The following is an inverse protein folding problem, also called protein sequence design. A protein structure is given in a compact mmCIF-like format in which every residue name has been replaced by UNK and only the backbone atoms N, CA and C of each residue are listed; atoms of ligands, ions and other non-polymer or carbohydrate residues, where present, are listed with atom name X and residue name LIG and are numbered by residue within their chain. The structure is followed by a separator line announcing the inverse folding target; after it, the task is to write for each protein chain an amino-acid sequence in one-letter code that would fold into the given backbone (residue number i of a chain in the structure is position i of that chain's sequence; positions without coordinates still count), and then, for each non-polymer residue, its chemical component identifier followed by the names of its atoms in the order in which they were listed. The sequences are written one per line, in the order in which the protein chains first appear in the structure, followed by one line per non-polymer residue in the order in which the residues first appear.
data_IF_072072325468
#
_entry.id   IF_072072325468
#
_cell.length_a   1.000
_cell.length_b   1.000
_cell.length_c   1.000
_cell.angle_alpha   90.00
_cell.angle_beta   90.00
_cell.angle_gamma   90.00
#
_symmetry.space_group_name_H-M   'P 1'
#
loop_
_entity.id
_entity.type
_entity.pdbx_description
1 polymer ?
#
# COMPACT_ATOMS: atom_id res chain seq x y z
N UNK A 1 -1.45 -1.86 34.00
CA UNK A 1 -1.02 -0.92 33.12
C UNK A 1 -2.44 -0.24 32.77
N UNK A 2 -2.22 0.93 32.64
CA UNK A 2 -3.28 2.04 31.48
C UNK A 2 -2.10 2.12 30.17
N UNK A 3 -3.20 1.68 28.74
CA UNK A 3 -2.77 2.67 27.94
C UNK A 3 -4.06 3.23 27.10
N UNK A 4 -3.22 4.70 26.05
CA UNK A 4 -4.41 5.53 24.99
C UNK A 4 -3.43 6.17 24.14
N UNK A 5 -3.77 6.18 23.29
CA UNK A 5 -3.41 7.02 21.92
C UNK A 5 -4.33 8.13 21.39
N UNK A 6 -3.58 8.88 21.44
CA UNK A 6 -4.43 10.19 20.10
C UNK A 6 -3.31 10.34 18.95
N UNK A 7 -3.99 11.27 17.81
CA UNK A 7 -3.41 11.53 16.69
C UNK A 7 -1.81 12.50 17.02
N UNK A 8 -1.45 12.57 18.35
CA UNK A 8 -0.29 13.26 18.47
C UNK A 8 0.87 12.70 19.39
N UNK A 9 0.26 12.16 20.02
CA UNK A 9 1.01 11.04 21.32
C UNK A 9 0.25 9.34 21.40
N UNK A 10 1.00 8.86 22.27
CA UNK A 10 0.73 7.61 22.32
C UNK A 10 1.80 7.43 23.69
N UNK A 11 0.41 6.53 24.82
CA UNK A 11 1.60 6.55 26.27
C UNK A 11 0.78 5.25 26.77
N UNK A 12 1.49 4.71 27.71
CA UNK A 12 1.03 4.16 28.53
C UNK A 12 2.01 4.13 30.14
N UNK A 13 0.88 4.16 31.20
CA UNK A 13 1.30 3.96 32.64
C UNK A 13 0.98 3.03 33.65
N UNK A 14 1.82 2.52 34.49
CA UNK A 14 1.34 1.84 35.42
C UNK A 14 1.56 1.76 36.66
N UNK A 15 0.61 1.26 37.53
CA UNK A 15 0.19 1.57 38.92
C UNK A 15 0.75 0.18 39.59
N UNK A 16 1.47 0.05 40.56
CA UNK A 16 2.01 -0.85 42.04
C UNK A 16 0.17 -0.68 42.68
N UNK A 17 -0.68 -2.10 43.18
CA UNK A 17 -1.40 -1.81 43.44
C UNK A 17 -1.59 -3.46 44.63
N UNK A 18 -1.97 -2.75 46.26
CA UNK A 18 -1.61 -3.87 46.70
C UNK A 18 -2.89 -3.65 48.69
N UNK A 19 -3.40 -4.58 49.19
CA UNK A 19 -4.22 -4.64 49.99
C UNK A 19 -3.83 -3.83 51.13
N UNK A 20 -4.53 -2.93 51.75
CA UNK A 20 -4.63 -2.54 53.05
C UNK A 20 -5.81 -2.76 54.11
N UNK A 21 -5.71 -4.10 54.37
CA UNK A 21 -7.02 -4.65 55.20
C UNK A 21 -7.89 -4.98 54.76
N UNK A 22 -9.20 -5.50 54.99
CA UNK A 22 -10.29 -6.25 54.41
C UNK A 22 -10.55 -5.38 53.39
N UNK A 23 -10.76 -5.86 52.39
CA UNK A 23 -11.29 -5.33 50.94
C UNK A 23 -10.75 -3.92 50.37
N UNK A 24 -10.02 -3.07 50.84
CA UNK A 24 -9.58 -1.78 50.65
C UNK A 24 -8.39 -2.33 50.05
N UNK A 25 -7.70 -1.61 48.90
CA UNK A 25 -6.36 -1.50 48.49
C UNK A 25 -5.88 0.00 47.85
N UNK A 26 -4.95 0.00 47.67
CA UNK A 26 -4.06 1.22 47.59
C UNK A 26 -3.27 0.84 46.25
N UNK A 27 -3.65 2.56 45.09
CA UNK A 27 -2.41 2.17 44.21
C UNK A 27 -1.68 3.41 44.09
N UNK A 28 -0.45 3.15 43.72
CA UNK A 28 0.44 4.55 43.60
C UNK A 28 1.13 4.10 41.78
N UNK A 29 1.03 5.05 41.28
CA UNK A 29 2.08 5.28 39.96
C UNK A 29 3.54 4.39 40.04
N UNK A 30 3.60 3.84 39.48
CA UNK A 30 5.35 3.00 39.36
C UNK A 30 5.96 3.83 38.38
N UNK A 31 5.41 3.92 37.05
CA UNK A 31 5.74 4.76 35.46
C UNK A 31 5.00 4.82 34.98
N UNK A 32 5.63 5.72 33.74
CA UNK A 32 4.57 6.02 32.71
C UNK A 32 5.57 6.37 31.67
N UNK A 33 5.34 6.15 30.74
CA UNK A 33 5.87 6.98 29.34
C UNK A 33 4.72 7.07 28.11
N UNK A 34 5.40 8.25 27.61
CA UNK A 34 4.99 8.78 26.24
C UNK A 34 5.65 9.10 25.32
N UNK A 35 5.21 8.92 23.79
CA UNK A 35 6.21 8.88 22.92
C UNK A 35 5.19 9.55 21.69
N UNK A 36 5.72 10.75 21.02
CA UNK A 36 4.80 11.57 20.10
C UNK A 36 4.57 10.90 18.97
N UNK A 37 2.99 10.47 18.49
CA UNK A 37 2.97 10.13 17.50
C UNK A 37 3.69 10.78 15.83
N UNK A 38 4.69 9.51 14.99
CA UNK A 38 4.96 9.34 14.23
C UNK A 38 4.80 10.36 13.13
N UNK A 39 5.96 11.12 12.53
CA UNK A 39 5.43 12.29 11.50
C UNK A 39 4.74 11.97 10.45
N UNK A 40 4.79 10.52 9.81
CA UNK A 40 4.33 9.99 8.74
C UNK A 40 3.13 9.31 9.37
N UNK A 41 1.79 10.40 9.38
CA UNK A 41 0.25 10.39 9.82
C UNK A 41 0.13 8.75 9.81
N UNK A 42 -0.26 8.44 10.75
CA UNK A 42 -0.91 7.13 11.22
C UNK A 42 -2.31 6.88 11.55
N UNK A 43 -3.17 6.15 11.64
CA UNK A 43 -4.59 5.69 11.82
C UNK A 43 -4.60 5.66 13.47
N UNK A 44 -5.61 6.24 14.13
CA UNK A 44 -5.80 6.15 15.27
C UNK A 44 -5.98 4.73 16.02
N UNK A 45 -6.17 3.81 15.41
CA UNK A 45 -6.22 2.00 15.53
C UNK A 45 -5.20 1.59 15.42
N UNK A 46 -3.64 2.23 14.96
CA UNK A 46 -2.46 2.16 14.45
C UNK A 46 -1.94 2.50 15.84
N UNK A 47 -2.08 3.27 16.23
CA UNK A 47 -1.51 4.63 17.52
C UNK A 47 -2.16 3.83 18.43
N UNK A 48 -3.23 3.32 18.80
CA UNK A 48 -3.94 2.63 19.87
C UNK A 48 -3.03 1.48 20.45
N UNK A 49 -2.95 0.51 19.17
CA UNK A 49 -2.51 -0.46 19.11
C UNK A 49 -0.49 -0.46 19.50
N UNK A 50 0.08 0.95 19.02
CA UNK A 50 1.80 1.13 19.54
C UNK A 50 1.38 1.23 21.05
N UNK A 51 0.35 2.02 21.43
CA UNK A 51 0.41 2.14 22.77
C UNK A 51 0.08 0.84 23.69
N UNK A 52 -0.64 -0.17 23.14
CA UNK A 52 -0.50 -1.01 23.70
C UNK A 52 0.72 -1.94 23.47
N UNK A 53 1.83 -1.90 22.74
CA UNK A 53 2.90 -2.53 22.51
C UNK A 53 3.78 -1.69 23.55
N UNK A 54 3.54 -0.54 23.53
CA UNK A 54 4.27 0.27 24.87
C UNK A 54 4.32 0.08 26.09
N UNK A 55 2.36 -0.68 26.51
CA UNK A 55 2.39 -1.20 27.60
C UNK A 55 3.13 -2.60 27.82
N UNK A 56 2.73 -3.48 27.10
CA UNK A 56 3.33 -4.60 27.06
C UNK A 56 5.21 -4.47 27.66
N UNK A 57 5.63 -3.61 26.75
CA UNK A 57 7.16 -2.97 26.77
C UNK A 57 7.76 -2.78 28.58
N UNK A 58 6.81 -2.02 28.60
CA UNK A 58 6.70 -1.17 29.85
C UNK A 58 6.72 -2.09 31.03
N UNK A 59 5.88 -3.19 31.02
CA UNK A 59 5.23 -4.26 32.31
C UNK A 59 6.27 -5.15 32.09
N UNK A 60 7.06 -5.61 30.96
CA UNK A 60 7.83 -6.28 31.45
C UNK A 60 9.58 -5.86 32.00
N UNK A 61 9.59 -4.94 31.73
CA UNK A 61 10.70 -3.84 32.71
C UNK A 61 10.67 -3.60 33.31
N UNK A 62 9.12 -3.58 34.19
CA UNK A 62 9.06 -3.26 35.45
C UNK A 62 9.18 -4.74 36.47
N UNK A 63 8.57 -5.83 35.59
CA UNK A 63 8.56 -6.89 36.55
C UNK A 63 10.00 -7.28 36.51
N UNK A 64 10.78 -7.29 35.10
CA UNK A 64 12.14 -7.97 35.19
C UNK A 64 13.06 -7.01 36.40
N UNK A 65 12.74 -5.65 36.38
CA UNK A 65 13.34 -4.70 36.79
C UNK A 65 13.16 -4.76 38.41
N UNK A 66 12.38 -5.24 38.84
CA UNK A 66 12.19 -5.19 40.11
C UNK A 66 11.63 -6.43 41.00
N UNK A 67 12.25 -6.23 42.08
CA UNK A 67 12.58 -7.41 43.30
C UNK A 67 10.79 -7.67 43.64
N UNK A 68 9.68 -6.87 43.33
CA UNK A 68 8.39 -7.09 43.95
C UNK A 68 7.73 -8.20 42.89
N UNK A 69 7.40 -9.43 43.41
CA UNK A 69 6.40 -10.49 42.83
C UNK A 69 5.13 -9.86 42.83
N UNK A 70 4.30 -9.72 41.38
CA UNK A 70 3.17 -9.38 41.03
C UNK A 70 1.82 -10.39 40.61
N UNK A 71 1.58 -10.66 41.63
CA UNK A 71 0.21 -11.83 41.28
C UNK A 71 -0.40 -12.05 40.21
N UNK A 72 -0.95 -10.10 40.15
CA UNK A 72 -1.75 -10.14 38.90
C UNK A 72 -1.31 -8.99 37.84
N UNK A 73 -1.17 -8.87 36.34
CA UNK A 73 -1.16 -8.10 35.63
C UNK A 73 -2.46 -8.11 34.89
N UNK A 74 -2.92 -6.63 35.05
CA UNK A 74 -4.24 -5.96 34.12
C UNK A 74 -3.72 -5.30 33.03
N UNK A 75 -3.38 -5.29 31.76
CA UNK A 75 -3.59 -4.34 31.02
C UNK A 75 -5.02 -3.53 30.84
N UNK A 76 -5.19 -2.61 30.67
CA UNK A 76 -6.32 -1.88 30.93
C UNK A 76 -6.46 -0.63 29.41
N UNK A 77 -7.24 -1.44 28.07
CA UNK A 77 -7.23 -0.18 27.08
C UNK A 77 -8.76 0.15 26.72
N UNK A 78 -8.92 1.42 26.69
CA UNK A 78 -10.57 1.55 26.00
C UNK A 78 -10.73 1.49 24.23
N UNK A 79 -9.43 0.78 23.45
CA UNK A 79 -9.62 0.66 21.95
C UNK A 79 -10.62 -1.04 22.00
N UNK A 80 -11.38 -1.29 21.55
CA UNK A 80 -12.61 -2.16 21.28
C UNK A 80 -11.69 -3.31 20.34
N UNK A 81 -11.00 -2.48 19.27
CA UNK A 81 -10.47 -2.51 17.99
C UNK A 81 -8.77 -3.47 18.71
N UNK A 82 -8.08 -3.04 19.29
CA UNK A 82 -7.13 -3.39 19.94
C UNK A 82 -7.06 -5.01 20.95
N UNK A 83 -8.27 -4.54 21.85
CA UNK A 83 -8.31 -6.07 22.54
C UNK A 83 -9.14 -6.90 21.18
N UNK A 84 -9.61 -6.99 20.36
CA UNK A 84 -10.14 -7.81 19.61
C UNK A 84 -8.99 -8.65 18.56
N UNK A 85 -7.78 -7.39 18.61
CA UNK A 85 -6.91 -7.76 17.73
C UNK A 85 -6.21 -8.82 18.58
N UNK A 86 -6.11 -8.48 19.91
CA UNK A 86 -5.59 -9.68 20.57
C UNK A 86 -5.97 -10.83 21.13
N UNK A 87 -7.10 -10.50 20.97
CA UNK A 87 -7.74 -12.20 21.24
C UNK A 87 -8.04 -13.05 20.02
N UNK A 88 -8.16 -12.78 19.08
CA UNK A 88 -8.23 -13.29 17.81
C UNK A 88 -7.46 -14.42 17.44
N UNK A 89 -7.48 -15.62 17.49
CA UNK A 89 -6.17 -16.43 17.17
C UNK A 89 -5.59 -16.41 15.81
N UNK A 90 -6.73 -16.49 15.07
CA UNK A 90 -6.09 -15.78 13.80
C UNK A 90 -6.30 -14.53 12.79
N UNK A 91 -5.11 -13.76 13.36
CA UNK A 91 -4.96 -12.63 12.30
C UNK A 91 -5.34 -12.64 11.22
N UNK A 92 -5.93 -12.41 10.03
CA UNK A 92 -5.64 -11.76 8.78
C UNK A 92 -5.94 -10.43 8.55
N UNK A 93 -4.21 -9.87 8.72
CA UNK A 93 -4.39 -8.42 8.97
C UNK A 93 -2.53 -8.05 8.38
N UNK A 94 -2.59 -6.58 8.07
CA UNK A 94 -1.27 -6.33 7.50
C UNK A 94 -0.44 -6.13 8.29
N UNK A 95 0.96 -7.03 7.60
CA UNK A 95 2.15 -7.02 8.42
C UNK A 95 2.48 -6.41 9.59
N UNK A 96 2.53 -5.01 9.55
CA UNK A 96 2.49 -3.88 10.49
C UNK A 96 1.42 -4.07 12.12
N UNK A 97 0.33 -4.55 11.76
CA UNK A 97 -0.67 -5.38 13.16
C UNK A 97 -0.02 -6.30 13.70
N UNK A 98 0.06 -7.31 12.22
CA UNK A 98 0.55 -9.07 13.19
C UNK A 98 1.59 -8.76 13.69
N UNK A 99 2.96 -8.33 13.36
CA UNK A 99 4.19 -7.99 14.12
C UNK A 99 3.74 -8.01 15.39
N UNK A 100 3.36 -6.52 15.72
CA UNK A 100 2.98 -6.27 16.86
C UNK A 100 2.06 -6.81 17.43
N UNK A 101 0.86 -7.79 17.12
CA UNK A 101 -0.07 -8.32 18.01
C UNK A 101 1.02 -9.40 18.47
N UNK A 102 1.64 -10.01 17.70
CA UNK A 102 2.72 -11.00 18.18
C UNK A 102 3.49 -10.63 18.95
N UNK A 103 4.15 -9.51 19.46
CA UNK A 103 5.06 -9.00 20.56
C UNK A 103 3.81 -8.91 21.33
N UNK A 104 3.31 -8.51 21.21
CA UNK A 104 2.16 -8.30 22.73
C UNK A 104 1.87 -9.83 23.30
N UNK A 105 1.77 -11.00 22.47
CA UNK A 105 1.35 -12.18 22.94
C UNK A 105 2.50 -12.90 22.87
N UNK A 106 3.92 -12.52 22.72
CA UNK A 106 4.68 -13.24 23.25
C UNK A 106 5.32 -12.98 25.01
N UNK A 107 4.81 -11.64 24.67
CA UNK A 107 5.22 -11.07 26.35
C UNK A 107 4.01 -10.64 27.13
N UNK A 108 2.47 -11.48 26.49
CA UNK A 108 1.54 -11.00 27.47
C UNK A 108 0.80 -12.13 27.31
N UNK A 109 0.11 -12.04 28.52
CA UNK A 109 -1.25 -13.42 28.47
C UNK A 109 -2.39 -12.95 27.86
N UNK A 110 -3.66 -13.49 27.19
CA UNK A 110 -4.63 -13.24 26.81
C UNK A 110 -5.75 -12.48 27.91
N UNK A 111 -5.97 -13.30 28.69
CA UNK A 111 -6.23 -13.06 29.97
C UNK A 111 -6.05 -12.00 31.08
N UNK A 112 -4.99 -11.47 30.81
CA UNK A 112 -5.05 -9.95 31.39
C UNK A 112 -5.18 -8.75 30.78
N UNK A 113 -5.56 -8.95 29.33
CA UNK A 113 -6.09 -7.67 28.48
C UNK A 113 -7.87 -7.21 29.24
N UNK A 114 -8.10 -6.50 29.19
CA UNK A 114 -9.30 -5.58 29.31
C UNK A 114 -9.56 -4.54 28.88
N UNK A 115 -11.37 -4.65 28.52
CA UNK A 115 -11.57 -3.65 27.66
C UNK A 115 -11.97 -2.62 29.21
N UNK A 116 -11.69 -1.59 29.30
CA UNK A 116 -12.79 -0.48 30.37
C UNK A 116 -12.94 1.19 29.44
N UNK A 117 -14.31 1.58 30.08
CA UNK A 117 -14.50 3.10 29.32
C UNK A 117 -13.63 4.41 29.08
N UNK A 118 -13.34 5.56 28.22
CA UNK A 118 -12.58 5.86 27.78
C UNK A 118 -12.65 7.19 28.98
N UNK A 119 -13.54 7.18 29.86
CA UNK A 119 -14.17 8.51 31.25
C UNK A 119 -13.32 7.97 32.19
N UNK A 120 -12.70 7.01 32.58
CA UNK A 120 -11.99 6.21 33.55
C UNK A 120 -10.71 5.80 33.27
N UNK A 121 -10.24 5.96 31.60
CA UNK A 121 -8.88 5.62 31.01
C UNK A 121 -7.98 6.62 31.85
N UNK A 122 -7.19 6.92 32.70
CA UNK A 122 -6.14 7.35 33.33
C UNK A 122 -4.96 7.97 32.17
N UNK A 123 -4.96 6.64 31.56
CA UNK A 123 -3.95 6.94 30.19
C UNK A 123 -4.12 8.41 28.82
N UNK A 124 -5.45 8.55 28.96
CA UNK A 124 -5.71 9.67 28.27
C UNK A 124 -5.25 11.14 29.01
N UNK A 125 -5.11 11.28 29.91
CA UNK A 125 -4.07 12.59 30.65
C UNK A 125 -3.17 12.67 29.88
N UNK A 126 -2.35 12.17 29.13
CA UNK A 126 -1.03 11.82 28.72
C UNK A 126 -0.65 11.86 27.79
N UNK A 127 -2.28 11.38 26.18
CA UNK A 127 -2.33 11.56 24.77
C UNK A 127 -3.22 12.85 24.33
N UNK A 128 -4.01 13.66 25.32
CA UNK A 128 -4.72 15.49 25.67
C UNK A 128 -3.51 16.58 25.29
N UNK A 129 -3.61 16.91 23.84
CA UNK A 129 -3.04 18.06 23.64
C UNK A 129 -3.07 19.42 24.96
N UNK A 130 -2.14 19.96 25.33
CA UNK A 130 -2.47 21.46 26.67
C UNK A 130 -2.91 20.59 27.58
N UNK A 131 -3.12 20.29 28.09
CA UNK A 131 -3.54 19.58 29.95
C UNK A 131 -2.69 19.22 30.64
N UNK A 132 -3.07 20.32 31.50
CA UNK A 132 -2.59 21.01 32.35
C UNK A 132 -2.81 19.37 33.68
N UNK A 133 -2.15 18.69 33.78
CA UNK A 133 -1.94 17.94 34.89
C UNK A 133 -1.02 18.00 35.87
N UNK A 134 -2.11 18.02 37.16
CA UNK A 134 -1.38 17.84 38.57
C UNK A 134 -0.85 16.40 38.54
N UNK A 135 0.65 16.65 38.94
CA UNK A 135 1.46 15.79 39.26
C UNK A 135 1.68 15.26 40.44
N UNK A 136 1.68 16.50 41.30
CA UNK A 136 2.51 16.55 43.22
C UNK A 136 2.05 14.92 44.07
N UNK A 137 2.56 15.33 44.39
CA UNK A 137 2.35 13.51 45.76
C UNK A 137 0.89 13.93 46.23
N UNK A 138 0.69 13.02 45.85
CA UNK A 138 -1.42 12.89 45.89
C UNK A 138 -2.17 13.39 45.05
N UNK A 139 -1.71 13.58 44.02
CA UNK A 139 -2.65 13.82 43.19
C UNK A 139 -3.44 12.95 42.52
N UNK A 140 -4.45 12.82 41.65
CA UNK A 140 -5.20 11.92 41.11
C UNK A 140 -4.14 10.99 39.81
N UNK A 141 -3.30 11.82 39.34
CA UNK A 141 -2.33 11.31 38.53
C UNK A 141 -0.97 10.42 39.25
N UNK A 142 -1.01 10.20 40.38
CA UNK A 142 -0.17 9.46 41.26
C UNK A 142 -0.84 8.74 42.35
N UNK A 143 -1.87 8.43 42.70
CA UNK A 143 -3.01 7.39 42.86
C UNK A 143 -3.51 6.64 42.30
N UNK A 144 -3.84 7.22 40.76
CA UNK A 144 -4.56 6.73 40.02
C UNK A 144 -6.31 6.73 40.00
N UNK A 145 -7.16 5.96 39.68
CA UNK A 145 -8.81 6.14 39.18
C UNK A 145 -9.09 5.39 40.57
N UNK A 146 -9.82 6.32 41.34
CA UNK A 146 -10.46 5.35 42.58
C UNK A 146 -11.12 3.99 42.86
N UNK A 147 -11.23 3.92 41.36
CA UNK A 147 -11.81 2.18 41.26
C UNK A 147 -10.44 1.11 41.72
N UNK A 148 -9.27 1.54 41.49
CA UNK A 148 -7.96 0.97 41.78
C UNK A 148 -8.16 0.44 43.15
N UNK A 149 -8.71 1.16 44.24
CA UNK A 149 -9.17 1.54 45.54
C UNK A 149 -10.19 0.04 45.70
N UNK A 150 -10.97 -0.62 44.84
CA UNK A 150 -11.90 -1.52 45.04
C UNK A 150 -11.27 -2.73 44.81
N UNK A 151 -12.21 -4.05 45.41
CA UNK A 151 -11.93 -4.77 44.61
C UNK A 151 -11.93 -5.55 43.35
N UNK A 152 -11.70 -6.39 42.91
CA UNK A 152 -11.75 -6.33 41.06
C UNK A 152 -12.80 -6.43 40.64
N UNK A 153 -14.10 -7.50 41.67
CA UNK A 153 -15.12 -7.69 41.45
C UNK A 153 -16.10 -6.38 40.96
N UNK A 154 -15.67 -5.07 41.29
CA UNK A 154 -16.55 -3.62 41.33
C UNK A 154 -15.36 -3.01 40.42
N UNK A 155 -14.21 -3.34 39.44
CA UNK A 155 -14.05 -2.98 38.56
C UNK A 155 -14.56 -2.74 37.31
N UNK A 156 -14.76 -1.16 36.54
CA UNK A 156 -15.10 -1.27 35.45
C UNK A 156 -15.03 -1.84 34.07
N UNK A 157 -14.39 -3.03 34.39
CA UNK A 157 -13.96 -4.16 33.35
C UNK A 157 -15.33 -4.52 32.64
N UNK A 158 -15.36 -4.39 31.15
CA UNK A 158 -16.65 -5.11 30.48
C UNK A 158 -15.64 -6.26 29.71
N UNK A 159 -16.53 -7.17 29.56
CA UNK A 159 -16.17 -8.32 28.67
C UNK A 159 -17.07 -8.14 27.11
N UNK A 160 -16.21 -8.19 26.55
CA UNK A 160 -16.39 -8.08 25.23
C UNK A 160 -16.88 -9.35 24.57
N UNK A 161 -18.12 -9.33 24.35
CA UNK A 161 -18.45 -11.05 23.19
C UNK A 161 -17.54 -10.75 22.29
N UNK A 162 -16.83 -11.57 22.08
CA UNK A 162 -16.28 -11.95 20.83
C UNK A 162 -17.05 -12.35 19.98
N UNK A 163 -17.50 -11.43 19.10
CA UNK A 163 -18.88 -11.83 18.08
C UNK A 163 -17.92 -12.99 16.95
N UNK A 164 -19.20 -13.95 17.16
CA UNK A 164 -18.13 -15.46 16.36
C UNK A 164 -18.86 -15.36 14.96
N UNK A 165 -19.40 -14.14 14.29
CA UNK A 165 -19.40 -14.09 12.91
C UNK A 165 -18.32 -13.29 12.28
N UNK A 166 -18.29 -14.36 11.09
CA UNK A 166 -17.49 -14.29 9.67
C UNK A 166 -18.20 -13.03 9.44
N UNK A 167 -18.11 -11.70 9.52
CA UNK A 167 -18.09 -10.56 8.19
C UNK A 167 -16.75 -10.04 8.94
N UNK A 168 -16.09 -10.61 7.75
CA UNK A 168 -14.87 -9.37 7.22
C UNK A 168 -15.40 -7.88 7.52
N UNK A 169 -15.04 -7.07 8.86
CA UNK A 169 -15.24 -5.86 8.75
C UNK A 169 -14.53 -5.33 7.57
N UNK A 170 -15.47 -5.49 6.35
CA UNK A 170 -15.67 -4.22 5.41
C UNK A 170 -16.18 -3.31 6.32
N UNK A 171 -15.14 -2.23 7.01
CA UNK A 171 -15.55 -0.84 7.31
C UNK A 171 -17.13 -0.37 6.90
N UNK A 172 -18.19 -0.39 7.60
CA UNK A 172 -19.62 0.30 6.97
C UNK A 172 -19.05 2.12 6.71
N UNK A 173 -19.13 2.39 5.74
CA UNK A 173 -18.53 3.61 5.16
C UNK A 173 -20.07 4.47 6.30
N UNK A 174 -19.71 5.32 6.81
CA UNK A 174 -19.82 6.46 7.43
C UNK A 174 -19.68 7.38 6.02
N UNK A 175 -20.67 7.42 4.99
CA UNK A 175 -20.68 8.57 4.18
C UNK A 175 -20.03 9.87 4.58
N UNK A 176 -18.46 10.10 4.60
CA UNK A 176 -17.67 11.21 4.17
C UNK A 176 -16.39 10.80 4.08
N UNK A 177 -16.42 11.45 3.13
CA UNK A 177 -14.67 11.33 2.05
C UNK A 177 -14.09 9.75 1.69
N UNK A 178 -14.39 9.18 0.99
CA UNK A 178 -13.55 8.33 0.24
C UNK A 178 -12.50 8.36 0.09
N UNK A 179 -11.50 8.17 1.20
CA UNK A 179 -10.04 8.04 1.62
C UNK A 179 -9.64 6.06 0.89
N UNK A 180 -9.31 6.15 -0.26
CA UNK A 180 -9.32 4.50 -0.79
C UNK A 180 -8.31 4.28 -0.11
N UNK A 181 -8.43 3.52 0.52
CA UNK A 181 -7.42 2.28 0.91
C UNK A 181 -7.16 0.97 0.45
N UNK A 182 -6.83 1.00 -0.84
CA UNK A 182 -6.20 0.00 -1.60
C UNK A 182 -8.11 -0.66 -1.78
N UNK A 183 -8.47 -0.18 -3.69
CA UNK A 183 -8.95 -0.71 -4.06
C UNK A 183 -9.05 -2.53 -4.34
N UNK A 184 -9.77 -3.26 -3.05
CA UNK A 184 -10.52 -4.51 -3.58
C UNK A 184 -11.54 -5.06 -3.90
N UNK A 185 -11.88 -4.40 -5.24
CA UNK A 185 -13.10 -4.73 -6.04
C UNK A 185 -13.03 -6.50 -6.03
N UNK A 186 -11.72 -6.98 -6.29
CA UNK A 186 -11.64 -8.06 -6.44
C UNK A 186 -9.79 -8.13 -7.09
N UNK A 187 -9.36 -9.24 -7.07
CA UNK A 187 -7.78 -9.54 -7.06
C UNK A 187 -7.72 -9.06 -8.65
N UNK A 188 -6.74 -8.37 -8.76
CA UNK A 188 -6.31 -7.59 -10.17
C UNK A 188 -5.42 -8.47 -10.70
N UNK A 189 -4.57 -9.48 -10.02
CA UNK A 189 -3.70 -10.22 -10.15
C UNK A 189 -4.01 -11.52 -11.18
N UNK A 190 -5.17 -11.80 -10.97
CA UNK A 190 -6.06 -12.53 -11.76
C UNK A 190 -6.26 -12.23 -13.81
N UNK A 191 -6.02 -11.12 -13.66
CA UNK A 191 -6.86 -10.50 -15.22
C UNK A 191 -5.10 -10.33 -15.97
N UNK A 192 -5.20 -11.10 -17.03
CA UNK A 192 -4.40 -10.82 -18.22
C UNK A 192 -4.65 -10.10 -19.26
N UNK A 193 -5.44 -9.26 -18.86
CA UNK A 193 -5.95 -8.29 -20.38
C UNK A 193 -6.71 -7.12 -19.63
N UNK A 194 -6.16 -5.80 -20.10
CA UNK A 194 -7.03 -4.65 -19.61
C UNK A 194 -8.14 -4.69 -19.82
N UNK A 195 -8.62 -4.93 -21.37
CA UNK A 195 -10.03 -5.13 -21.73
C UNK A 195 -10.90 -5.52 -20.42
N UNK A 196 -10.54 -6.75 -20.41
CA UNK A 196 -11.59 -7.99 -19.75
C UNK A 196 -11.32 -7.08 -18.43
N UNK A 197 -10.42 -6.98 -17.82
CA UNK A 197 -10.51 -6.27 -16.18
C UNK A 197 -11.74 -4.95 -16.58
N UNK A 198 -11.58 -3.84 -17.06
CA UNK A 198 -12.48 -2.69 -17.54
C UNK A 198 -13.77 -3.33 -17.88
N UNK A 199 -13.71 -3.93 -18.18
CA UNK A 199 -15.35 -4.68 -18.84
C UNK A 199 -16.01 -5.25 -17.35
N UNK A 200 -15.59 -6.16 -17.13
CA UNK A 200 -15.61 -6.96 -15.62
C UNK A 200 -15.81 -6.06 -14.35
N UNK A 201 -15.16 -4.64 -14.39
CA UNK A 201 -15.50 -3.95 -13.55
C UNK A 201 -16.71 -3.23 -13.62
N UNK A 202 -16.79 -2.60 -14.76
CA UNK A 202 -17.84 -1.85 -15.24
C UNK A 202 -19.27 -2.71 -15.26
N UNK A 203 -18.96 -3.94 -15.14
CA UNK A 203 -20.59 -4.86 -15.06
C UNK A 203 -20.56 -4.97 -13.26
N UNK A 204 -19.48 -4.74 -12.57
CA UNK A 204 -19.84 -4.90 -11.25
C UNK A 204 -20.53 -3.50 -10.69
N UNK A 205 -19.93 -2.09 -11.15
CA UNK A 205 -20.64 -1.10 -11.09
C UNK A 205 -21.89 -0.89 -11.16
N UNK A 206 -22.27 -1.81 -12.32
CA UNK A 206 -23.68 -1.73 -13.06
C UNK A 206 -25.04 -2.27 -11.69
N UNK A 207 -24.00 -3.31 -11.46
CA UNK A 207 -25.21 -4.54 -10.32
C UNK A 207 -25.80 -3.75 -9.52
N UNK A 208 -23.92 -3.54 -8.57
CA UNK A 208 -23.82 -2.29 -7.53
C UNK A 208 -25.03 -1.24 -7.56
N UNK A 209 -24.89 -0.52 -8.52
CA UNK A 209 -25.74 0.41 -8.76
C UNK A 209 -27.57 0.01 -8.59
N UNK A 210 -27.93 -1.16 -9.31
CA UNK A 210 -29.17 -1.31 -9.54
C UNK A 210 -29.38 -2.50 -7.86
N UNK A 211 -28.47 -2.60 -7.12
CA UNK A 211 -28.55 -3.82 -6.27
C UNK A 211 -29.07 -4.91 -6.43
N UNK A 212 -29.08 -5.32 -7.66
CA UNK A 212 -29.02 -6.91 -8.41
C UNK A 212 -28.21 -7.42 -9.29
N UNK A 213 -28.29 -8.44 -9.30
CA UNK A 213 -27.65 -9.77 -10.48
C UNK A 213 -28.33 -9.11 -11.80
N UNK A 214 -29.48 -8.34 -11.77
CA UNK A 214 -30.08 -8.07 -12.97
C UNK A 214 -29.40 -6.75 -14.02
N UNK A 215 -28.92 -6.11 -13.11
CA UNK A 215 -27.88 -5.20 -13.39
C UNK A 215 -26.70 -5.08 -14.24
N UNK A 216 -26.48 -6.69 -14.14
CA UNK A 216 -25.34 -6.71 -15.16
C UNK A 216 -25.96 -7.03 -16.89
N UNK A 217 -25.37 -5.94 -17.59
CA UNK A 217 -25.51 -5.22 -18.70
C UNK A 217 -24.97 -6.35 -19.74
N UNK A 218 -25.49 -7.11 -20.73
CA UNK A 218 -24.87 -7.52 -21.02
C UNK A 218 -24.07 -6.63 -22.65
N UNK A 219 -24.54 -5.60 -22.91
CA UNK A 219 -24.24 -3.98 -23.67
C UNK A 219 -23.67 -3.44 -22.48
N UNK A 220 -22.36 -2.86 -22.88
CA UNK A 220 -21.43 -1.79 -21.90
C UNK A 220 -21.49 -0.57 -23.07
N UNK A 221 -22.08 0.53 -22.26
CA UNK A 221 -21.87 2.17 -22.76
C UNK A 221 -20.22 2.43 -22.67
N UNK A 222 -20.15 3.18 -23.24
CA UNK A 222 -18.67 3.99 -23.67
C UNK A 222 -18.28 4.73 -21.94
N UNK A 223 -19.83 5.32 -21.40
CA UNK A 223 -19.61 6.11 -20.13
C UNK A 223 -19.50 4.67 -19.22
N UNK A 224 -19.79 3.59 -18.78
CA UNK A 224 -19.89 2.83 -17.76
C UNK A 224 -17.98 2.42 -17.94
N UNK A 225 -17.96 2.15 -19.18
CA UNK A 225 -16.04 1.66 -19.37
C UNK A 225 -15.34 3.01 -18.74
N UNK A 226 -15.80 4.05 -19.31
CA UNK A 226 -14.82 5.34 -18.78
C UNK A 226 -14.94 5.81 -17.23
N UNK A 227 -15.42 5.43 -16.61
CA UNK A 227 -16.15 4.93 -15.09
C UNK A 227 -15.32 3.96 -14.85
N UNK A 228 -15.31 2.58 -15.18
CA UNK A 228 -14.61 1.67 -14.33
C UNK A 228 -13.19 2.11 -14.89
N UNK A 229 -12.63 2.54 -16.19
CA UNK A 229 -11.29 2.94 -15.76
C UNK A 229 -10.80 4.21 -15.31
N UNK A 230 -11.84 5.23 -14.99
CA UNK A 230 -11.49 5.94 -14.27
C UNK A 230 -11.57 5.26 -12.73
N UNK A 231 -12.03 4.51 -12.36
CA UNK A 231 -12.03 4.03 -10.67
C UNK A 231 -10.46 3.56 -10.52
N UNK A 232 -10.54 2.61 -11.44
CA UNK A 232 -8.47 1.96 -11.36
C UNK A 232 -7.73 2.90 -11.42
N UNK A 233 -7.62 4.16 -12.18
CA UNK A 233 -6.77 5.06 -11.87
C UNK A 233 -6.93 6.09 -10.41
N UNK A 234 -7.88 5.89 -10.59
CA UNK A 234 -8.23 6.58 -8.88
C UNK A 234 -7.33 5.84 -8.03
N UNK A 235 -8.03 4.57 -8.30
CA UNK A 235 -7.13 3.60 -7.01
C UNK A 235 -5.58 3.34 -7.02
N UNK A 236 -4.78 3.55 -7.97
CA UNK A 236 -4.04 3.11 -8.55
C UNK A 236 -2.82 4.07 -7.99
N UNK A 237 -4.02 5.68 -7.95
CA UNK A 237 -2.64 6.83 -7.81
C UNK A 237 -2.87 7.25 -6.32
N UNK A 238 -3.31 6.34 -5.47
CA UNK A 238 -4.22 6.59 -3.94
C UNK A 238 -2.17 6.36 -3.25
N UNK A 239 -1.32 5.34 -3.43
CA UNK A 239 -0.39 5.27 -2.61
C UNK A 239 0.62 6.52 -3.34
N UNK A 240 0.11 7.11 -4.28
CA UNK A 240 0.99 8.42 -5.21
C UNK A 240 0.14 9.43 -4.50
N UNK A 241 -0.78 10.03 -3.95
CA UNK A 241 -0.87 11.37 -3.20
C UNK A 241 -0.20 11.36 -2.15
N UNK A 242 0.47 10.96 -1.13
CA UNK A 242 1.51 11.47 -0.55
C UNK A 242 2.88 12.04 -1.09
N UNK A 243 3.47 13.17 -1.31
CA UNK A 243 4.16 13.43 -1.80
C UNK A 243 4.41 14.07 -3.13
N UNK A 244 4.07 13.55 -4.39
CA UNK A 244 3.78 13.56 -5.04
C UNK A 244 3.97 14.97 -5.56
N UNK A 245 3.58 16.18 -5.48
CA UNK A 245 4.19 17.77 -5.25
C UNK A 245 5.45 17.40 -5.02
N UNK A 246 6.23 16.96 -4.70
CA UNK A 246 8.19 17.24 -4.14
C UNK A 246 8.53 15.87 -5.32
N UNK A 247 7.47 15.17 -5.19
CA UNK A 247 8.49 13.76 -6.41
C UNK A 247 8.12 14.05 -7.33
N UNK A 248 7.33 14.69 -8.17
CA UNK A 248 7.43 14.92 -9.82
C UNK A 248 7.25 16.73 -9.97
N UNK A 249 7.64 17.51 -8.99
CA UNK A 249 7.70 18.44 -9.29
C UNK A 249 8.50 19.12 -10.90
N UNK A 250 9.53 18.70 -11.27
CA UNK A 250 9.79 18.73 -12.43
C UNK A 250 8.70 18.86 -13.48
N UNK A 251 7.87 17.78 -13.30
CA UNK A 251 6.93 17.36 -14.26
C UNK A 251 5.23 18.26 -14.28
N UNK A 252 5.81 19.35 -13.91
CA UNK A 252 4.49 19.88 -13.41
C UNK A 252 3.15 19.49 -13.30
N UNK A 253 2.95 18.65 -11.67
CA UNK A 253 2.12 17.51 -11.90
C UNK A 253 0.89 18.73 -11.32
N UNK A 254 -0.81 17.81 -11.27
CA UNK A 254 -1.80 18.65 -10.60
C UNK A 254 -2.57 17.55 -10.75
N UNK A 255 -4.29 18.06 -9.79
CA UNK A 255 -4.61 17.19 -9.45
C UNK A 255 -6.08 17.88 -10.13
N UNK A 256 -6.94 17.09 -10.97
CA UNK A 256 -8.42 17.30 -11.15
C UNK A 256 -9.11 16.21 -11.40
N UNK A 257 -10.45 16.43 -10.53
CA UNK A 257 -11.38 15.40 -9.99
C UNK A 257 -11.14 13.77 -9.14
N UNK A 258 -9.59 14.30 -8.77
CA UNK A 258 -9.28 13.56 -8.05
C UNK A 258 -8.45 12.42 -8.44
N UNK A 259 -7.81 12.75 -9.79
CA UNK A 259 -6.91 11.99 -10.53
C UNK A 259 -5.90 13.16 -10.60
N UNK A 260 -4.23 12.26 -10.32
CA UNK A 260 -2.82 13.25 -10.81
C UNK A 260 -2.93 12.92 -12.21
N UNK A 261 -2.51 14.09 -12.81
CA UNK A 261 -1.81 14.73 -14.20
C UNK A 261 -0.51 15.22 -13.93
N UNK A 262 0.20 15.25 -14.86
CA UNK A 262 1.51 15.67 -15.19
C UNK A 262 1.52 16.92 -16.25
N UNK A 263 2.28 17.58 -17.00
CA UNK A 263 2.34 18.02 -18.03
C UNK A 263 1.86 19.74 -17.94
N UNK A 264 1.61 20.40 -16.65
CA UNK A 264 0.95 21.70 -16.30
C UNK A 264 2.18 22.61 -17.27
N UNK A 265 3.65 22.37 -16.72
CA UNK A 265 4.77 23.53 -17.12
C UNK A 265 4.52 23.31 -18.93
N UNK A 266 4.11 22.28 -19.12
CA UNK A 266 4.72 22.03 -20.76
C UNK A 266 3.29 22.44 -21.86
N UNK A 267 2.24 23.04 -21.10
CA UNK A 267 0.91 23.25 -21.80
C UNK A 267 1.05 24.20 -22.79
N UNK A 268 2.01 25.26 -22.32
CA UNK A 268 2.61 26.63 -23.51
C UNK A 268 2.86 25.88 -24.46
N UNK A 269 3.80 24.63 -24.71
CA UNK A 269 4.36 23.75 -26.21
C UNK A 269 3.24 22.99 -26.51
N UNK A 270 2.25 22.38 -25.77
CA UNK A 270 1.79 21.53 -26.27
C UNK A 270 0.63 21.63 -27.10
N UNK A 271 0.36 23.18 -26.97
CA UNK A 271 -0.94 23.35 -28.02
C UNK A 271 -0.78 22.98 -29.22
N UNK A 272 0.36 22.65 -29.87
CA UNK A 272 0.17 22.06 -31.42
C UNK A 272 -0.28 20.88 -31.80
N UNK A 273 -0.13 20.22 -30.58
CA UNK A 273 -0.29 18.59 -30.73
C UNK A 273 -1.92 18.45 -30.68
N UNK A 274 -2.76 17.38 -31.40
CA UNK A 274 -3.80 16.79 -31.13
C UNK A 274 -4.33 16.72 -29.60
N UNK A 275 -3.47 16.28 -28.79
CA UNK A 275 -3.53 15.03 -27.77
C UNK A 275 -3.67 15.40 -26.78
N UNK A 276 -4.75 16.13 -26.15
CA UNK A 276 -4.32 16.36 -24.43
C UNK A 276 -3.48 17.35 -23.67
N UNK A 277 -3.66 18.40 -23.10
CA UNK A 277 -3.30 19.58 -22.51
C UNK A 277 -2.42 18.84 -21.15
N UNK A 278 -2.75 17.79 -20.80
CA UNK A 278 -1.89 16.94 -19.89
C UNK A 278 -2.35 15.65 -19.96
N UNK A 279 -1.26 14.79 -19.13
CA UNK A 279 -1.18 13.40 -19.02
C UNK A 279 -1.51 12.41 -17.65
N UNK A 280 -2.63 11.26 -17.81
CA UNK A 280 -2.88 10.71 -16.27
C UNK A 280 -1.56 10.38 -15.90
N UNK A 281 -0.84 10.35 -14.32
CA UNK A 281 0.15 9.80 -13.97
C UNK A 281 -0.09 8.38 -13.26
N UNK A 282 0.93 7.52 -13.94
CA UNK A 282 0.58 6.18 -13.57
C UNK A 282 1.74 5.72 -13.03
N UNK A 283 2.15 4.92 -11.41
CA UNK A 283 3.05 4.27 -11.34
C UNK A 283 3.92 3.19 -11.76
N UNK A 284 5.00 2.95 -11.73
CA UNK A 284 5.97 2.24 -12.11
C UNK A 284 5.55 0.50 -12.00
N UNK A 285 4.85 0.68 -10.49
CA UNK A 285 5.04 -0.93 -10.09
C UNK A 285 3.55 -1.38 -9.86
N UNK A 286 2.96 -1.24 -10.32
CA UNK A 286 1.50 -1.71 -10.45
C UNK A 286 0.83 -2.49 -11.43
N UNK A 287 -0.07 -3.79 -11.23
CA UNK A 287 -0.03 -4.87 -12.22
C UNK A 287 -0.73 -3.83 -13.19
N UNK A 288 -2.16 -3.02 -12.78
CA UNK A 288 -2.76 -2.28 -13.90
C UNK A 288 -1.49 -1.33 -14.75
N UNK A 289 -0.86 -1.25 -14.86
CA UNK A 289 0.45 -0.41 -15.52
C UNK A 289 1.08 -1.42 -16.53
N UNK A 290 0.90 -2.50 -16.12
CA UNK A 290 1.38 -3.56 -16.90
C UNK A 290 0.50 -3.98 -17.71
N UNK A 291 -1.36 -4.36 -17.47
CA UNK A 291 -1.73 -4.64 -18.21
C UNK A 291 -2.06 -3.58 -19.60
N UNK A 292 -1.85 -2.12 -18.96
CA UNK A 292 -2.29 -1.33 -19.69
C UNK A 292 -0.76 -0.98 -21.06
N UNK A 293 0.42 -1.15 -20.46
CA UNK A 293 1.45 -1.58 -21.43
C UNK A 293 0.97 -2.43 -22.52
N UNK A 294 1.06 -3.88 -21.68
CA UNK A 294 0.82 -4.61 -22.76
C UNK A 294 -0.24 -4.82 -23.31
N UNK A 295 -1.38 -4.37 -23.17
CA UNK A 295 -2.66 -3.70 -24.03
C UNK A 295 -2.55 -3.09 -25.28
N UNK A 296 -0.97 -2.23 -24.99
CA UNK A 296 -0.99 -1.25 -26.47
C UNK A 296 -0.16 -1.90 -27.24
N UNK A 297 0.92 -2.43 -26.88
CA UNK A 297 2.05 -3.55 -26.86
C UNK A 297 1.58 -4.53 -28.04
N UNK A 298 0.10 -5.00 -27.82
CA UNK A 298 -0.20 -6.00 -28.04
C UNK A 298 -1.47 -6.17 -30.00
N UNK A 299 -1.44 -4.90 -30.21
CA UNK A 299 -2.04 -4.50 -30.79
C UNK A 299 -1.77 -4.37 -31.93
N UNK A 300 -0.28 -4.24 -32.21
CA UNK A 300 0.48 -3.89 -33.79
C UNK A 300 1.90 -4.41 -33.11
N UNK A 301 2.54 -5.09 -32.23
CA UNK A 301 3.78 -5.21 -32.22
C UNK A 301 5.20 -4.66 -32.44
N UNK A 302 4.66 -3.32 -32.49
CA UNK A 302 6.04 -2.51 -33.69
C UNK A 302 6.99 -1.86 -33.11
N UNK A 303 6.89 -2.04 -31.99
CA UNK A 303 7.96 -1.75 -31.36
C UNK A 303 7.85 -0.97 -29.87
N UNK A 304 9.47 -0.57 -29.39
CA UNK A 304 9.62 -0.02 -28.09
C UNK A 304 8.64 1.83 -28.04
N UNK A 305 9.28 2.32 -29.27
CA UNK A 305 8.90 4.13 -29.18
C UNK A 305 7.06 3.94 -29.99
N UNK A 306 6.70 3.00 -30.68
CA UNK A 306 5.32 3.30 -30.88
C UNK A 306 4.55 2.66 -29.80
N UNK A 307 4.75 1.97 -29.24
CA UNK A 307 3.91 1.65 -27.94
C UNK A 307 4.18 2.97 -26.91
N UNK A 308 5.31 3.73 -26.91
CA UNK A 308 5.36 4.32 -25.84
C UNK A 308 4.84 5.85 -26.42
N UNK A 309 4.71 6.07 -28.16
CA UNK A 309 4.00 7.32 -28.50
C UNK A 309 2.61 6.88 -27.89
N UNK A 310 2.31 5.85 -28.18
CA UNK A 310 0.73 5.43 -27.99
C UNK A 310 -0.03 5.58 -26.35
N UNK A 311 0.80 5.38 -25.67
CA UNK A 311 0.55 5.57 -24.24
C UNK A 311 0.67 6.40 -23.96
N UNK A 312 2.03 7.45 -24.38
CA UNK A 312 1.62 8.93 -23.89
C UNK A 312 0.63 9.77 -25.09
N UNK A 313 0.03 9.54 -25.65
CA UNK A 313 -1.57 9.65 -25.82
C UNK A 313 -2.90 10.02 -24.20
N UNK A 314 -2.18 9.07 -23.84
CA UNK A 314 -3.46 9.36 -22.46
C UNK A 314 -2.33 8.94 -20.72
N UNK A 315 -1.40 8.55 -20.62
CA UNK A 315 -0.40 8.34 -19.48
C UNK A 315 0.65 8.60 -19.70
N UNK A 316 1.10 8.98 -18.37
CA UNK A 316 2.55 9.28 -17.87
C UNK A 316 2.80 8.55 -17.04
N UNK A 317 3.95 7.52 -17.59
CA UNK A 317 4.65 6.51 -16.47
C UNK A 317 6.33 6.67 -16.29
N UNK A 318 6.40 6.65 -15.60
CA UNK A 318 7.92 7.05 -15.02
C UNK A 318 8.85 6.14 -15.37
N UNK A 319 9.85 6.58 -16.55
CA UNK A 319 10.49 5.52 -16.53
C UNK A 319 9.62 3.85 -17.92
N UNK A 320 8.83 4.73 -18.36
CA UNK A 320 7.79 3.69 -19.17
C UNK A 320 8.15 2.73 -20.61
N UNK A 321 9.81 3.51 -21.06
CA UNK A 321 10.43 2.82 -22.08
C UNK A 321 11.27 1.40 -21.48
N UNK A 322 11.37 1.35 -19.96
CA UNK A 322 12.12 0.41 -19.26
C UNK A 322 10.88 -0.59 -19.19
N UNK A 323 10.07 -0.23 -19.28
CA UNK A 323 8.52 -1.52 -18.51
C UNK A 323 8.51 -2.10 -20.04
N UNK A 324 8.32 -1.06 -21.37
CA UNK A 324 8.10 -1.64 -22.23
C UNK A 324 9.30 -2.30 -22.93
N UNK A 325 10.25 -2.40 -22.77
CA UNK A 325 11.46 -2.87 -23.31
C UNK A 325 11.30 -4.32 -22.60
N UNK A 326 10.88 -4.31 -21.33
CA UNK A 326 10.53 -5.62 -20.61
C UNK A 326 9.26 -6.47 -21.12
N UNK A 327 8.44 -5.82 -21.42
CA UNK A 327 7.15 -6.53 -22.36
C UNK A 327 7.66 -6.66 -23.50
N UNK A 328 7.96 -6.05 -24.32
CA UNK A 328 8.40 -6.64 -25.47
C UNK A 328 9.32 -8.13 -25.58
N UNK A 329 10.56 -7.84 -24.55
CA UNK A 329 11.16 -8.84 -24.43
C UNK A 329 10.41 -10.71 -24.15
N UNK A 330 9.94 -10.34 -23.17
CA UNK A 330 8.84 -11.37 -22.86
C UNK A 330 7.72 -11.63 -23.76
N UNK A 331 7.11 -10.73 -24.35
CA UNK A 331 6.35 -11.55 -25.83
C UNK A 331 6.96 -11.99 -26.79
N UNK A 332 6.39 -13.04 -26.74
CA UNK A 332 6.72 -14.48 -27.86
C UNK A 332 6.42 -13.97 -29.53
N UNK A 333 5.61 -13.46 -29.44
CA UNK A 333 4.97 -12.67 -30.92
C UNK A 333 6.41 -11.67 -31.49
N UNK A 334 6.65 -10.96 -30.30
CA UNK A 334 8.01 -9.81 -30.88
C UNK A 334 9.47 -11.21 -30.70
N UNK A 335 9.79 -12.02 -29.89
CA UNK A 335 10.75 -13.17 -30.45
C UNK A 335 10.71 -13.54 -31.82
N UNK A 336 9.72 -14.02 -32.13
CA UNK A 336 9.27 -14.74 -33.09
C UNK A 336 9.88 -14.17 -34.40
N UNK A 337 9.22 -12.95 -34.32
CA UNK A 337 9.14 -11.23 -35.55
C UNK A 337 10.57 -11.18 -35.54
N UNK A 338 11.46 -11.12 -34.09
CA UNK A 338 13.28 -10.98 -34.42
C UNK A 338 13.59 -12.00 -34.53
N UNK A 339 13.59 -13.29 -34.44
CA UNK A 339 13.81 -14.33 -34.51
C UNK A 339 13.87 -14.36 -36.27
N UNK A 340 12.83 -13.88 -37.12
CA UNK A 340 12.47 -13.63 -38.86
C UNK A 340 13.59 -12.71 -38.85
N UNK A 341 13.69 -11.63 -38.72
CA UNK A 341 14.43 -10.57 -38.91
C UNK A 341 16.31 -11.32 -39.35
N UNK A 342 16.62 -11.75 -38.02
CA UNK A 342 18.16 -11.82 -38.11
C UNK A 342 17.92 -13.34 -38.80
N UNK A 343 16.94 -14.30 -39.16
CA UNK A 343 17.21 -15.33 -40.50
C UNK A 343 17.22 -14.53 -41.57
N UNK A 344 16.15 -13.60 -42.47
CA UNK A 344 16.69 -12.93 -42.96
C UNK A 344 17.78 -12.26 -43.85
N UNK A 345 18.19 -11.78 -42.34
CA UNK A 345 19.44 -10.85 -42.47
C UNK A 345 20.76 -11.94 -42.70
N UNK A 346 20.69 -12.58 -42.38
CA UNK A 346 21.35 -14.00 -42.45
C UNK A 346 21.97 -14.33 -43.76
N UNK A 347 20.50 -14.59 -44.60
CA UNK A 347 19.81 -15.16 -46.11
C UNK A 347 20.59 -13.99 -47.17
N UNK A 348 20.10 -12.65 -46.64
CA UNK A 348 20.27 -11.36 -47.53
C UNK A 348 22.24 -11.58 -47.71
N UNK A 349 23.42 -11.82 -46.76
CA UNK A 349 24.51 -11.72 -46.14
C UNK A 349 25.05 -13.65 -47.44
N UNK A 350 24.26 -14.10 -47.45
CA UNK A 350 24.42 -15.41 -48.40
C UNK A 350 24.25 -15.23 -49.83
N UNK A 351 22.94 -13.92 -49.96
CA UNK A 351 23.09 -13.73 -51.58
C UNK A 351 23.83 -12.68 -51.93
N UNK A 352 24.32 -11.73 -50.76
CA UNK A 352 25.36 -10.97 -51.56
C UNK A 352 26.74 -11.35 -51.37
N UNK A 353 26.93 -12.07 -50.59
CA UNK A 353 28.18 -13.84 -51.30
C UNK A 353 28.37 -14.20 -52.21
N UNK A 354 27.26 -14.81 -53.01
CA UNK A 354 26.88 -15.52 -54.40
C UNK A 354 27.36 -14.29 -55.15
N UNK A 355 26.57 -12.98 -55.08
CA UNK A 355 27.00 -12.44 -56.20
C UNK A 355 28.79 -11.91 -56.21
N UNK A 356 28.98 -11.31 -54.86
CA UNK A 356 30.51 -11.18 -55.01
C UNK A 356 31.55 -12.08 -55.88
N UNK A 357 31.53 -13.77 -55.07
CA UNK A 357 31.59 -14.85 -56.25
C UNK A 357 31.90 -14.39 -57.78
N UNK A 358 30.39 -14.09 -58.31
CA UNK A 358 30.34 -14.13 -59.43
C UNK A 358 30.88 -12.90 -59.91
N UNK A 359 31.78 -12.08 -59.80
CA UNK A 359 31.75 -10.80 -60.20
C UNK A 359 33.61 -11.00 -60.33
N UNK A 360 34.12 -11.78 -59.92
CA UNK A 360 35.59 -12.44 -59.51
C UNK A 360 36.48 -13.45 -61.11
N UNK A 361 35.73 -13.40 -62.08
CA UNK A 361 35.95 -14.27 -63.36
C UNK A 361 37.26 -13.06 -63.94
N UNK A 362 38.32 -13.22 -63.47
CA UNK A 362 39.72 -12.09 -64.12
C UNK A 362 39.67 -13.33 -65.10
N UNK A 363 40.13 -12.31 -66.27
CA UNK A 363 40.11 -12.25 -67.85
C UNK A 363 41.66 -12.85 -68.13
N UNK A 364 41.81 -14.02 -68.86
CA UNK A 364 42.99 -14.54 -69.27
C UNK A 364 44.06 -13.78 -69.73
N UNK A 365 45.18 -13.13 -69.05
CA UNK A 365 46.43 -12.37 -69.59
C UNK A 365 47.10 -13.35 -70.93
N UNK A 366 47.17 -13.18 -72.03
CA UNK A 366 47.70 -13.79 -73.15
C UNK A 366 49.39 -13.10 -72.71
N UNK A 367 50.29 -14.15 -72.38
CA UNK A 367 51.44 -13.49 -72.73
C UNK A 367 52.43 -13.99 -74.13
N UNK A 368 53.22 -12.64 -74.59
CA UNK A 368 53.95 -13.23 -75.78
C UNK A 368 55.32 -13.99 -76.35
N UNK A 369 54.92 -14.74 -76.58
CA UNK A 369 56.72 -15.31 -76.86
C UNK A 369 57.73 -14.01 -77.50
N UNK A 370 58.52 -13.77 -77.41
CA UNK A 370 59.68 -13.07 -77.86
C UNK A 370 61.17 -14.31 -77.83
N UNK A 371 61.61 -14.65 -79.23
CA UNK A 371 63.11 -15.36 -79.19
C UNK A 371 63.92 -14.51 -79.15
N UNK A 372 65.17 -15.07 -79.88
CA UNK A 372 66.45 -14.35 -79.75
C UNK A 372 67.17 -13.74 -78.63
N UNK A 373 68.83 -14.37 -78.84
CA UNK A 373 69.24 -15.19 -79.25
C UNK A 373 70.90 -15.17 -78.43
N UNK A 374 71.40 -16.08 -78.11
CA UNK A 374 73.36 -16.09 -78.04
C UNK A 374 73.87 -15.33 -77.51
N UNK A 375 74.95 -16.20 -76.35
CA UNK A 375 76.00 -17.01 -76.99
C UNK A 375 76.21 -17.59 -75.80
#
# INVERSE_FOLDING_TARGET
MFNDASTLAYSACAYARWQVGSGKYIARLLASKSRLAPIKIQTVPRLELASAVLSARLCNTIVEESNIKYDYIYHLTDSEIVLAQIMKDNLNVGTYVANRVSEIRETTSKEEWHWISTEVNIADLMTRPNLQVNIDAGSYWQRGPDFLGLPTTEWPIKAIPLKTEEKTIISTVGISKVCIKQCSLFDIDKFRSYRKLIRVTARLISAFRERSLKGISLSLTGEQLKEAETLWIKCIQVPLQDNWQVRFKRLGPFCKDGILYVGSRIATWMKSNYNNEAFILLPTTHKLTDLCIKDVHDRDHVGVDSTLCKLQAKFWIPQARKLIKATKSRCVTCRKLEKKLTMFESLSHWQDAENDTAMTSTPLRHTPLTTHAQI
#
